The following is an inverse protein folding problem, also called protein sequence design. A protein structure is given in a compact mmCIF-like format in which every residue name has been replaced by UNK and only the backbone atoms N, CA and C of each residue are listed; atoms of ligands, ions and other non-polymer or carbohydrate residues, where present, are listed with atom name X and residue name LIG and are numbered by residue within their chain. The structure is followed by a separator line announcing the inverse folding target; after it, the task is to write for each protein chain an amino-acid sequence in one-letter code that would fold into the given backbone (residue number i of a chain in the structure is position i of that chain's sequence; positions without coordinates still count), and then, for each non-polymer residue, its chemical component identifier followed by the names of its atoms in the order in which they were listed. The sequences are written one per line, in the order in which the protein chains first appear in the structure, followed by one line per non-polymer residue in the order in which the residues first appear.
data_IF_328870243439
#
_entry.id   IF_328870243439
#
_cell.length_a   1.000
_cell.length_b   1.000
_cell.length_c   1.000
_cell.angle_alpha   90.00
_cell.angle_beta   90.00
_cell.angle_gamma   90.00
#
_symmetry.space_group_name_H-M   'P 1'
#
loop_
_entity.id
_entity.type
_entity.pdbx_description
1 polymer ?
#
# COMPACT_ATOMS: atom_id res chain seq x y z
N UNK A 1 3.99 -19.73 -4.46
CA UNK A 1 4.09 -18.59 -5.38
C UNK A 1 2.69 -17.68 -5.77
N UNK A 2 2.56 -16.85 -4.59
CA UNK A 2 0.60 -17.42 -4.37
C UNK A 2 0.75 -15.37 -5.19
N UNK A 3 0.02 -16.03 -6.32
CA UNK A 3 -0.65 -15.54 -7.07
C UNK A 3 -1.80 -14.70 -7.14
N UNK A 4 -1.70 -13.20 -6.36
CA UNK A 4 -2.79 -12.60 -5.73
C UNK A 4 -3.70 -12.07 -6.99
N UNK A 5 -5.07 -12.39 -6.77
CA UNK A 5 -5.54 -11.88 -7.98
C UNK A 5 -5.85 -10.74 -7.86
N UNK A 6 -5.66 -9.67 -7.17
CA UNK A 6 -5.59 -8.56 -6.54
C UNK A 6 -4.99 -8.06 -6.97
N UNK A 7 -3.69 -8.18 -7.30
CA UNK A 7 -2.33 -7.35 -7.80
C UNK A 7 -2.57 -7.07 -9.19
N UNK A 8 -2.62 -5.71 -9.32
CA UNK A 8 -2.76 -4.93 -10.73
C UNK A 8 -2.01 -5.74 -11.59
N UNK A 9 -2.14 -4.99 -13.05
CA UNK A 9 -0.97 -5.36 -14.16
C UNK A 9 0.05 -4.69 -14.11
N UNK A 10 0.17 -3.71 -14.02
CA UNK A 10 0.56 -2.66 -13.86
C UNK A 10 0.68 -1.73 -12.53
N UNK A 11 2.17 -1.77 -11.72
CA UNK A 11 1.89 -1.62 -10.57
C UNK A 11 2.15 0.32 -10.94
N UNK A 12 1.43 0.91 -10.07
CA UNK A 12 1.89 2.40 -10.39
C UNK A 12 2.81 3.13 -9.21
N UNK A 13 3.75 4.14 -9.63
CA UNK A 13 4.35 4.40 -9.09
C UNK A 13 4.09 5.42 -7.42
N UNK A 14 4.65 5.46 -6.49
CA UNK A 14 4.23 6.48 -5.55
C UNK A 14 4.11 7.78 -5.98
N UNK A 15 2.61 8.33 -5.38
CA UNK A 15 2.68 9.72 -5.68
C UNK A 15 3.25 10.83 -4.83
N UNK A 16 3.56 10.44 -3.62
CA UNK A 16 4.63 10.89 -2.61
C UNK A 16 5.65 10.08 -2.11
N UNK A 17 6.26 10.65 -1.48
CA UNK A 17 7.30 10.44 -0.67
C UNK A 17 7.09 10.55 1.22
N UNK A 18 5.66 11.13 1.12
CA UNK A 18 4.99 11.17 2.68
C UNK A 18 3.77 10.51 2.50
N UNK A 19 3.21 10.36 3.81
CA UNK A 19 1.40 10.06 3.57
C UNK A 19 1.11 11.59 3.10
N UNK A 20 0.00 11.13 2.43
CA UNK A 20 -0.34 12.39 1.66
C UNK A 20 -1.54 13.08 2.23
N UNK A 21 -2.75 12.37 3.43
CA UNK A 21 -3.22 12.94 4.42
C UNK A 21 -2.85 13.54 5.72
N UNK A 22 -1.39 13.36 6.00
CA UNK A 22 -0.67 13.80 7.66
C UNK A 22 0.77 14.14 7.29
N UNK A 23 1.22 14.03 5.90
CA UNK A 23 2.45 14.25 5.92
C UNK A 23 3.99 13.56 6.81
N UNK A 24 3.10 12.47 7.59
CA UNK A 24 3.84 11.59 8.22
C UNK A 24 5.01 10.77 7.15
N UNK A 25 6.14 10.87 7.23
CA UNK A 25 7.26 10.12 6.49
C UNK A 25 8.02 8.54 6.90
N UNK A 26 7.37 8.44 8.24
CA UNK A 26 7.39 7.32 8.51
C UNK A 26 6.70 6.01 8.41
N UNK A 27 7.19 4.44 8.33
CA UNK A 27 6.17 3.21 7.87
C UNK A 27 5.27 3.81 6.94
N UNK A 28 5.72 3.99 5.34
CA UNK A 28 4.99 3.89 4.73
C UNK A 28 4.43 2.92 3.72
N UNK A 29 3.20 3.22 3.38
CA UNK A 29 2.72 1.98 2.23
C UNK A 29 2.14 2.67 1.31
N UNK A 30 2.28 2.59 0.12
CA UNK A 30 1.78 2.82 -1.20
C UNK A 30 1.05 1.52 -2.16
N UNK A 31 -0.64 2.29 -2.20
CA UNK A 31 -0.78 1.92 -3.02
C UNK A 31 -0.96 1.11 -4.28
N UNK A 32 -0.54 -0.24 -4.40
CA UNK A 32 -0.14 -0.46 -5.65
C UNK A 32 -0.82 -0.42 -7.23
N UNK A 33 -2.07 -0.04 -6.71
CA UNK A 33 -3.38 -0.05 -8.35
C UNK A 33 -3.37 1.79 -8.77
N UNK A 34 -2.97 2.71 -7.71
CA UNK A 34 -3.10 4.14 -8.02
C UNK A 34 -1.85 4.77 -7.18
N UNK A 35 -0.81 4.23 -6.99
CA UNK A 35 0.00 4.69 -6.07
C UNK A 35 -0.08 5.88 -5.08
N UNK A 36 -1.16 5.86 -4.42
CA UNK A 36 -1.96 6.36 -3.22
C UNK A 36 -0.47 6.22 -2.05
N UNK A 37 0.17 7.09 -1.17
CA UNK A 37 1.04 6.89 -0.36
C UNK A 37 0.59 7.44 1.51
N UNK A 38 0.10 6.61 2.13
CA UNK A 38 -0.37 6.49 3.41
C UNK A 38 0.15 5.94 4.65
N UNK A 39 0.37 6.61 5.69
CA UNK A 39 1.04 6.13 6.91
C UNK A 39 -0.30 4.56 7.40
N UNK A 40 1.36 3.57 7.76
CA UNK A 40 0.46 2.45 9.02
C UNK A 40 -0.47 2.73 10.00
N UNK A 41 -0.81 1.18 9.92
CA UNK A 41 -1.96 1.09 11.25
C UNK A 41 -1.42 1.51 12.46
N UNK A 42 -0.25 1.43 12.79
CA UNK A 42 0.91 2.05 13.88
C UNK A 42 0.53 3.29 14.21
N UNK A 43 0.71 4.24 12.88
CA UNK A 43 0.20 5.71 12.99
C UNK A 43 -1.49 6.18 13.02
N UNK A 44 -2.28 6.74 11.93
CA UNK A 44 -3.10 6.86 12.16
C UNK A 44 -3.68 5.83 10.46
N UNK A 45 -3.24 5.02 9.89
CA UNK A 45 -3.68 4.07 9.35
C UNK A 45 -4.24 4.41 7.99
N UNK A 46 -4.03 5.49 7.27
CA UNK A 46 -4.36 6.53 6.41
C UNK A 46 -4.20 5.50 4.69
N UNK A 47 -3.53 4.51 4.86
CA UNK A 47 -3.14 3.25 3.72
C UNK A 47 -4.23 2.09 3.83
N UNK A 48 -4.48 1.83 5.13
CA UNK A 48 -5.90 0.90 5.62
C UNK A 48 -7.60 1.42 5.09
N UNK A 49 -7.43 2.97 5.54
CA UNK A 49 -8.46 3.67 5.21
C UNK A 49 -8.93 3.78 3.69
N UNK A 50 -7.49 4.12 3.05
CA UNK A 50 -7.59 4.30 1.56
C UNK A 50 -7.77 3.16 0.84
N UNK A 51 -6.94 1.88 1.42
CA UNK A 51 -7.49 0.43 0.84
C UNK A 51 -8.93 0.11 0.68
N UNK A 52 -9.39 0.29 1.94
CA UNK A 52 -10.96 -0.26 1.44
C UNK A 52 -11.92 0.84 1.47
N UNK A 53 -11.92 2.32 1.23
CA UNK A 53 -12.31 3.28 0.55
C UNK A 53 -12.66 3.02 -1.08
N UNK A 54 -11.56 3.11 -1.40
CA UNK A 54 -11.24 2.72 -3.20
C UNK A 54 -10.87 1.44 -3.81
N UNK A 55 -11.52 0.41 -2.69
CA UNK A 55 -11.18 -1.10 -3.04
C UNK A 55 -9.89 -1.11 -3.51
N UNK A 56 -9.06 -0.74 -2.61
CA UNK A 56 -7.55 -1.37 -3.39
C UNK A 56 -6.58 -2.15 -2.43
N UNK A 57 -6.95 -3.51 -2.61
CA UNK A 57 -6.48 -4.27 -1.62
C UNK A 57 -5.01 -4.28 -1.38
N UNK A 58 -3.88 -3.96 -2.41
CA UNK A 58 -3.15 -4.91 -2.53
C UNK A 58 -1.88 -3.09 -2.21
N UNK A 59 -0.72 -3.37 -1.36
CA UNK A 59 0.25 -2.39 -0.82
C UNK A 59 1.14 -2.95 -1.02
N UNK A 60 1.95 -2.22 -0.81
CA UNK A 60 3.60 -1.98 -1.27
C UNK A 60 4.14 -1.33 0.19
N UNK A 61 5.18 -1.84 0.76
CA UNK A 61 5.71 -1.16 1.95
C UNK A 61 6.83 -0.22 1.12
N UNK A 62 6.56 0.80 1.81
CA UNK A 62 8.22 1.80 1.25
C UNK A 62 9.48 1.40 1.58
N UNK A 63 10.65 1.34 0.91
CA UNK A 63 11.02 1.79 -0.21
C UNK A 63 10.00 0.52 -1.46
N UNK A 64 9.32 0.98 -2.20
CA UNK A 64 9.54 0.25 -3.28
C UNK A 64 9.96 -0.79 -3.68
N UNK A 65 9.73 -2.16 -4.06
CA UNK A 65 10.68 -3.24 -4.67
C UNK A 65 12.15 -3.49 -3.58
N UNK A 66 11.74 -2.49 -2.76
CA UNK A 66 12.84 -3.63 -1.26
C UNK A 66 11.89 -4.16 0.15
N UNK A 67 11.01 -3.20 0.17
CA UNK A 67 9.89 -3.77 1.38
C UNK A 67 9.03 -4.91 0.34
N UNK A 68 7.45 -5.30 1.76
CA UNK A 68 7.15 -6.60 1.25
C UNK A 68 5.60 -5.76 0.64
N UNK A 69 4.79 -7.14 0.15
CA UNK A 69 3.91 -6.71 -0.07
C UNK A 69 2.63 -7.12 0.27
N UNK A 70 1.45 -6.64 0.00
CA UNK A 70 0.22 -7.11 1.75
C UNK A 70 -0.47 -7.24 0.34
N UNK A 71 -1.64 -7.76 0.99
CA UNK A 71 -3.01 -8.15 0.51
C UNK A 71 -4.09 -8.11 2.06
N UNK A 72 -4.80 -7.15 1.68
CA UNK A 72 -5.54 -6.92 2.95
C UNK A 72 -6.81 -7.40 2.69
N UNK A 73 -7.57 -8.01 1.59
CA UNK A 73 -8.31 -8.98 0.91
C UNK A 73 -8.11 -10.86 1.64
N UNK A 74 -6.89 -10.99 1.15
CA UNK A 74 -6.17 -12.52 1.77
C UNK A 74 -5.14 -12.37 3.31
N UNK A 75 -5.57 -11.40 3.67
CA UNK A 75 -4.53 -11.11 4.99
C UNK A 75 -3.65 -11.87 5.33
N UNK A 76 -2.42 -11.52 3.90
CA UNK A 76 -1.36 -12.47 3.60
C UNK A 76 -0.15 -11.63 2.69
N UNK A 77 0.58 -11.93 2.80
CA UNK A 77 2.23 -11.22 2.06
C UNK A 77 2.15 -12.35 1.04
N UNK A 78 2.53 -11.37 -0.07
CA UNK A 78 3.06 -11.76 -0.99
C UNK A 78 4.56 -11.55 -1.75
N UNK A 79 4.84 -12.82 -2.05
CA UNK A 79 6.34 -13.39 -2.14
C UNK A 79 6.31 -13.01 -3.64
#
# INVERSE_FOLDING_TARGET
MDKCEHVPAEVAAPRSASCEECGSTFNLRMCASCGHVGCCESQAGHNSLHAQAESHPVIYSMPVGSGFTWCYEHRAYLT
#
